data_IF_684002392768
#
_entry.id   IF_684002392768
#
_cell.length_a   1.000
_cell.length_b   1.000
_cell.length_c   1.000
_cell.angle_alpha   90.00
_cell.angle_beta   90.00
_cell.angle_gamma   90.00
#
_symmetry.space_group_name_H-M   'P 1'
#
loop_
_entity.id
_entity.type
_entity.pdbx_description
1 polymer ?
#
# COMPACT_ATOMS: atom_id res chain seq x y z
N UNK A 1 12.32 2.18 7.37
CA UNK A 1 11.14 2.60 6.96
C UNK A 1 10.08 1.86 6.50
N UNK A 2 9.99 0.53 5.62
CA UNK A 2 8.98 -0.42 5.85
C UNK A 2 9.13 -0.96 7.21
N UNK A 3 9.65 -1.15 8.16
CA UNK A 3 9.37 -1.74 9.19
C UNK A 3 8.12 -0.90 9.84
N UNK A 4 8.63 0.73 10.02
CA UNK A 4 7.56 1.39 10.69
C UNK A 4 6.39 1.53 10.11
N UNK A 5 6.15 1.49 8.44
CA UNK A 5 4.91 1.78 7.95
C UNK A 5 3.68 0.38 8.54
N UNK A 6 4.95 -1.26 8.27
CA UNK A 6 4.02 -2.41 8.88
C UNK A 6 3.42 -1.98 10.52
N UNK A 7 4.43 -1.91 11.67
CA UNK A 7 4.42 -1.87 12.53
C UNK A 7 2.55 -0.45 12.51
N UNK A 8 2.56 0.69 11.96
CA UNK A 8 1.60 1.38 12.02
C UNK A 8 0.62 1.01 11.73
N UNK A 9 0.66 0.11 10.47
CA UNK A 9 -0.57 -0.57 10.32
C UNK A 9 -1.16 -1.78 10.90
N UNK A 10 -0.20 -2.47 11.66
CA UNK A 10 -0.91 -3.88 12.53
C UNK A 10 -1.42 -3.05 13.63
N UNK A 11 -0.81 -1.88 14.24
CA UNK A 11 -1.32 -1.72 15.29
C UNK A 11 -2.00 -0.34 15.65
N UNK A 12 -2.41 0.43 14.21
CA UNK A 12 -3.66 1.35 14.27
C UNK A 12 -4.67 1.36 13.41
N UNK A 13 -4.62 0.20 12.39
CA UNK A 13 -5.58 0.33 10.99
C UNK A 13 -6.17 -0.58 11.63
N UNK A 14 -6.55 -1.68 12.22
CA UNK A 14 -7.81 -2.38 12.68
C UNK A 14 -8.46 -1.80 14.37
N UNK A 15 -7.92 -0.73 14.86
CA UNK A 15 -8.37 0.27 15.74
C UNK A 15 -9.10 1.27 14.65
N UNK A 16 -10.27 1.50 15.09
CA UNK A 16 -11.24 2.24 14.64
C UNK A 16 -11.09 3.62 14.69
N UNK A 17 -9.47 4.17 14.80
CA UNK A 17 -9.30 5.34 15.12
C UNK A 17 -8.72 6.37 13.49
N UNK A 18 -10.07 6.98 13.22
CA UNK A 18 -9.58 7.87 12.32
C UNK A 18 -8.11 8.29 11.84
N UNK A 19 -6.83 8.63 11.24
CA UNK A 19 -5.70 8.48 11.26
C UNK A 19 -5.70 10.67 11.58
N UNK A 20 -5.84 11.09 12.51
CA UNK A 20 -5.72 12.02 13.09
C UNK A 20 -4.73 12.23 14.41
N UNK A 21 -4.54 10.73 14.48
CA UNK A 21 -3.14 10.74 15.82
C UNK A 21 -2.52 11.90 15.11
N UNK A 22 -1.61 12.54 16.60
CA UNK A 22 -0.94 14.18 16.52
C UNK A 22 0.11 13.21 16.32
N UNK A 23 0.68 13.62 14.72
CA UNK A 23 1.83 13.71 14.86
C UNK A 23 3.69 13.34 15.68
N UNK A 24 3.10 14.22 16.51
CA UNK A 24 4.07 14.46 17.70
C UNK A 24 4.03 13.08 18.59
N UNK A 25 2.58 12.74 19.41
CA UNK A 25 2.24 11.30 19.38
C UNK A 25 3.29 10.02 18.80
N UNK A 26 2.20 9.64 17.82
CA UNK A 26 2.91 9.03 17.09
C UNK A 26 4.76 8.87 16.88
N UNK A 27 5.50 9.84 16.75
CA UNK A 27 6.95 10.42 16.41
C UNK A 27 7.36 9.81 18.11
N UNK A 28 6.74 9.79 19.33
CA UNK A 28 7.22 9.62 20.47
C UNK A 28 6.86 8.25 20.84
N UNK A 29 6.08 7.40 20.23
CA UNK A 29 5.33 5.67 20.15
C UNK A 29 6.28 4.87 19.57
N UNK A 30 7.04 5.36 18.34
CA UNK A 30 7.43 4.99 17.51
C UNK A 30 9.33 5.18 18.01
N UNK A 31 9.70 6.52 19.11
CA UNK A 31 11.09 6.31 18.68
C UNK A 31 11.08 5.33 20.21
N UNK A 32 9.96 5.28 21.48
CA UNK A 32 9.82 4.29 22.75
C UNK A 32 9.90 3.21 21.20
N UNK A 33 9.68 2.65 20.38
CA UNK A 33 9.19 1.35 20.36
C UNK A 33 10.78 1.02 19.38
N UNK A 34 11.89 1.85 19.20
CA UNK A 34 12.96 2.05 18.76
C UNK A 34 13.44 2.36 17.87
N UNK A 35 12.68 2.58 16.99
CA UNK A 35 12.86 2.91 15.90
C UNK A 35 13.79 4.58 15.49
N UNK A 36 14.26 4.47 14.48
CA UNK A 36 15.25 6.07 14.20
C UNK A 36 14.37 6.84 14.37
N UNK A 37 14.66 8.13 14.34
CA UNK A 37 13.52 9.17 14.20
C UNK A 37 13.63 10.27 12.50
N UNK A 38 14.63 9.38 11.70
CA UNK A 38 14.89 10.08 10.38
C UNK A 38 13.77 8.92 9.57
N UNK A 39 13.76 7.61 9.95
CA UNK A 39 13.41 6.57 9.55
C UNK A 39 11.96 6.80 9.50
N UNK A 40 11.71 6.97 11.24
CA UNK A 40 9.89 7.78 11.45
C UNK A 40 9.77 8.77 10.44
N UNK A 41 10.09 9.76 10.38
CA UNK A 41 10.11 10.69 9.46
C UNK A 41 9.71 10.62 7.87
N UNK A 42 10.30 9.84 7.92
CA UNK A 42 10.63 9.34 6.00
C UNK A 42 9.09 8.70 6.22
N UNK A 43 8.57 7.84 7.02
CA UNK A 43 7.60 7.01 6.90
C UNK A 43 6.45 7.87 7.25
N UNK A 44 6.20 9.04 8.00
CA UNK A 44 5.13 9.78 7.97
C UNK A 44 5.08 10.33 6.69
N UNK A 45 6.14 10.85 6.26
CA UNK A 45 6.15 11.97 4.69
C UNK A 45 5.22 10.74 3.57
N UNK A 46 5.67 9.63 4.05
CA UNK A 46 5.41 8.13 2.68
C UNK A 46 3.67 8.39 3.41
N UNK A 47 3.18 8.18 4.39
CA UNK A 47 1.87 8.33 4.77
C UNK A 47 1.20 9.61 4.25
N UNK A 48 1.65 10.56 4.97
CA UNK A 48 0.98 12.09 4.50
C UNK A 48 0.88 12.20 2.71
N UNK A 49 2.04 11.81 2.43
CA UNK A 49 1.53 11.79 0.59
C UNK A 49 0.73 10.73 0.08
N UNK A 50 0.46 9.33 0.87
CA UNK A 50 -0.57 8.28 0.75
C UNK A 50 -1.93 8.86 0.90
N UNK A 51 -2.41 10.01 1.66
CA UNK A 51 -3.40 10.40 2.30
C UNK A 51 -3.62 11.44 1.20
N UNK A 52 -2.76 12.56 0.55
CA UNK A 52 -3.29 13.38 -0.45
C UNK A 52 -3.72 12.13 -1.54
N UNK A 53 -3.43 10.99 -1.33
CA UNK A 53 -4.29 10.15 -2.79
C UNK A 53 -5.59 9.87 -2.60
N UNK A 54 -6.09 10.19 -1.61
CA UNK A 54 -7.63 10.38 -0.80
C UNK A 54 -8.68 11.55 -1.80
N UNK A 55 -8.03 12.34 -2.28
CA UNK A 55 -8.74 13.46 -2.96
C UNK A 55 -9.10 12.97 -4.14
N UNK A 56 -9.31 11.77 -4.88
CA UNK A 56 -9.76 11.61 -6.33
C UNK A 56 -10.88 11.73 -6.47
N UNK A 57 -11.83 12.08 -5.47
CA UNK A 57 -13.00 12.62 -6.17
C UNK A 57 -13.31 14.35 -6.83
N UNK A 58 -12.08 15.19 -6.34
CA UNK A 58 -11.98 16.66 -6.56
C UNK A 58 -11.03 16.15 -7.44
N UNK A 59 -9.82 15.24 -7.33
CA UNK A 59 -8.25 15.39 -8.44
C UNK A 59 -8.34 13.76 -8.64
N UNK A 60 -8.98 13.20 -9.97
CA UNK A 60 -8.69 12.03 -10.40
C UNK A 60 -7.27 11.75 -10.49
N UNK A 61 -7.02 10.52 -9.79
CA UNK A 61 -5.39 10.33 -9.88
C UNK A 61 -5.22 9.77 -11.40
N UNK A 62 -5.64 9.55 -12.08
CA UNK A 62 -5.93 9.02 -13.33
C UNK A 62 -7.09 9.16 -13.95
N UNK A 63 -6.94 10.12 -14.98
CA UNK A 63 -8.33 10.25 -16.15
C UNK A 63 -8.75 9.10 -16.72
N UNK A 64 -10.03 9.08 -16.28
CA UNK A 64 -11.34 7.91 -16.37
C UNK A 64 -10.48 7.31 -17.97
N UNK A 65 -9.93 6.10 -18.10
CA UNK A 65 -10.02 4.98 -19.28
C UNK A 65 -11.46 4.18 -19.22
N UNK A 66 -11.74 4.52 -20.80
CA UNK A 66 -13.01 3.69 -20.81
C UNK A 66 -12.51 2.20 -21.52
N UNK A 67 -11.48 2.13 -22.09
CA UNK A 67 -11.38 0.94 -22.15
C UNK A 67 -10.07 -0.19 -21.39
N UNK A 68 -9.62 -1.47 -21.30
CA UNK A 68 -9.17 -2.17 -20.93
C UNK A 68 -7.39 -1.80 -21.21
N UNK A 69 -6.20 -1.19 -20.45
CA UNK A 69 -5.13 -1.21 -20.89
C UNK A 69 -3.62 -1.81 -20.54
N UNK A 70 -2.91 -2.13 -21.29
CA UNK A 70 -1.97 -3.12 -20.77
C UNK A 70 -0.98 -2.33 -19.99
N UNK A 71 -0.28 -2.50 -18.79
CA UNK A 71 0.59 -1.29 -18.44
C UNK A 71 1.90 -2.33 -18.87
N UNK A 72 3.05 -1.19 -18.98
CA UNK A 72 4.11 -1.68 -19.35
C UNK A 72 5.24 -1.27 -18.31
N UNK A 73 5.74 -2.27 -18.07
CA UNK A 73 6.87 -1.56 -16.40
C UNK A 73 7.98 -0.86 -16.99
N UNK A 74 8.45 0.35 -16.56
CA UNK A 74 9.74 0.49 -17.20
C UNK A 74 11.26 0.27 -16.02
N UNK A 75 12.47 0.23 -16.81
CA UNK A 75 13.44 -0.19 -16.41
C UNK A 75 13.28 -0.40 -15.07
N UNK A 76 13.23 0.60 -14.44
CA UNK A 76 13.57 0.90 -12.90
C UNK A 76 12.09 0.28 -12.03
N UNK A 77 10.86 0.05 -12.69
CA UNK A 77 9.60 -0.58 -12.18
C UNK A 77 10.27 -1.75 -11.79
N UNK A 78 10.75 -2.07 -12.73
CA UNK A 78 11.32 -4.12 -12.65
C UNK A 78 12.16 -4.48 -12.12
N UNK A 79 13.06 -3.40 -12.03
CA UNK A 79 14.47 -3.71 -11.20
C UNK A 79 14.22 -3.96 -9.54
N UNK A 80 12.95 -3.08 -9.32
CA UNK A 80 12.72 -2.71 -7.81
C UNK A 80 11.30 -4.15 -7.88
N UNK A 81 10.51 -4.35 -8.87
CA UNK A 81 9.14 -4.82 -8.91
C UNK A 81 9.35 -6.11 -9.62
N UNK A 82 9.76 -7.26 -9.27
CA UNK A 82 10.03 -8.33 -9.82
C UNK A 82 8.94 -9.42 -10.56
N UNK A 83 9.16 -10.01 -11.27
CA UNK A 83 8.10 -10.61 -11.74
C UNK A 83 6.70 -11.31 -11.23
N UNK A 84 7.37 -11.72 -9.83
CA UNK A 84 6.17 -12.60 -9.05
C UNK A 84 5.16 -10.84 -8.60
N UNK A 85 5.73 -10.26 -7.72
CA UNK A 85 5.30 -9.02 -7.45
C UNK A 85 4.27 -8.46 -8.53
N UNK A 86 5.13 -8.07 -9.94
CA UNK A 86 3.79 -7.78 -11.23
C UNK A 86 2.75 -8.84 -11.40
N UNK A 87 2.81 -9.98 -11.15
CA UNK A 87 2.13 -11.26 -11.58
C UNK A 87 0.85 -11.06 -10.54
N UNK A 88 1.67 -10.54 -8.95
CA UNK A 88 0.46 -10.51 -8.24
C UNK A 88 -0.33 -9.25 -8.66
N UNK A 89 0.04 -8.26 -8.90
CA UNK A 89 -0.50 -7.11 -9.66
C UNK A 89 -1.33 -7.42 -10.11
N UNK A 90 -0.67 -8.39 -11.65
CA UNK A 90 -2.03 -7.88 -12.67
C UNK A 90 -3.11 -9.10 -12.45
N UNK A 91 -3.02 -10.16 -11.38
CA UNK A 91 -3.60 -11.22 -10.63
C UNK A 91 -5.04 -10.83 -9.78
N UNK A 92 -4.61 -9.25 -9.04
CA UNK A 92 -5.22 -8.31 -8.36
C UNK A 92 -6.34 -7.66 -9.00
N UNK A 93 -5.83 -7.22 -10.41
CA UNK A 93 -6.06 -6.24 -11.17
C UNK A 93 -7.38 -7.34 -12.18
N UNK A 94 -7.09 -8.26 -12.24
CA UNK A 94 -8.13 -9.14 -13.07
C UNK A 94 -9.49 -9.91 -11.68
N UNK A 95 -9.01 -9.84 -10.66
CA UNK A 95 -10.16 -10.47 -9.85
C UNK A 95 -10.65 -9.22 -9.55
N UNK A 96 -10.92 -7.95 -9.89
CA UNK A 96 -11.10 -6.68 -9.82
C UNK A 96 -11.04 -6.36 -8.20
N UNK A 97 -10.29 -6.75 -7.47
CA UNK A 97 -9.69 -5.98 -6.36
C UNK A 97 -9.08 -4.78 -6.56
N UNK A 98 -8.23 -4.54 -7.40
CA UNK A 98 -7.78 -3.10 -8.06
C UNK A 98 -8.21 -2.58 -9.26
N UNK A 99 -8.09 -1.53 -9.72
CA UNK A 99 -8.33 -0.80 -11.02
C UNK A 99 -7.44 -0.28 -11.50
N UNK A 100 -7.23 0.18 -12.89
CA UNK A 100 -6.15 1.19 -13.58
C UNK A 100 -5.74 2.08 -12.23
N UNK A 101 -6.49 2.37 -11.58
CA UNK A 101 -6.12 4.04 -10.66
C UNK A 101 -5.48 3.43 -9.28
N UNK A 102 -6.13 2.19 -9.06
CA UNK A 102 -5.33 1.86 -7.88
C UNK A 102 -4.35 1.12 -7.62
N UNK A 103 -4.00 0.20 -8.80
CA UNK A 103 -2.43 -0.48 -9.76
C UNK A 103 -1.67 0.63 -9.76
N UNK A 104 -1.86 1.98 -10.26
CA UNK A 104 -0.82 2.96 -10.46
C UNK A 104 -0.60 3.86 -9.15
N UNK A 105 -1.81 3.84 -8.04
CA UNK A 105 -1.25 4.10 -6.55
C UNK A 105 -0.10 2.99 -6.05
N UNK A 106 -0.81 2.25 -6.17
CA UNK A 106 -0.22 1.26 -5.57
C UNK A 106 1.47 0.69 -6.51
N UNK A 107 1.98 1.29 -7.02
CA UNK A 107 3.30 1.31 -7.79
C UNK A 107 4.06 2.51 -7.71
N UNK A 108 3.14 3.36 -7.65
CA UNK A 108 4.18 4.89 -7.24
C UNK A 108 3.99 4.59 -5.66
N UNK A 109 3.54 4.47 -4.99
CA UNK A 109 3.92 3.69 -3.03
C UNK A 109 4.98 3.13 -3.04
N UNK A 110 5.12 1.92 -3.90
CA UNK A 110 6.32 1.34 -3.32
C UNK A 110 7.67 1.50 -4.22
N UNK A 111 7.32 2.79 -5.39
CA UNK A 111 8.42 3.07 -6.20
C UNK A 111 9.23 4.07 -4.92
N UNK A 112 8.43 4.93 -3.99
CA UNK A 112 8.39 5.58 -2.87
C UNK A 112 9.02 5.34 -1.73
N UNK A 113 8.88 3.58 -1.77
CA UNK A 113 9.76 3.13 -0.77
C UNK A 113 11.59 3.21 -0.71
N UNK A 114 12.07 3.28 0.27
CA UNK A 114 13.41 3.49 0.37
C UNK A 114 14.41 1.98 0.07
N UNK A 115 14.16 1.86 -0.98
CA UNK A 115 14.48 0.22 -0.66
C UNK A 115 14.66 -0.23 -2.49
N UNK A 116 15.62 -1.21 -2.47
CA UNK A 116 16.86 -1.40 -4.14
C UNK A 116 15.21 -2.82 -4.69
N UNK A 117 14.87 -3.45 -3.65
CA UNK A 117 13.90 -4.42 -4.19
C UNK A 117 12.88 -4.52 -2.69
N UNK A 118 11.72 -4.82 -3.41
CA UNK A 118 10.47 -5.45 -2.52
C UNK A 118 10.18 -6.69 -2.66
N UNK A 119 9.61 -7.43 -1.63
CA UNK A 119 9.25 -8.66 -1.37
C UNK A 119 7.69 -8.52 -2.05
N UNK A 120 7.38 -9.99 -2.23
CA UNK A 120 5.35 -9.96 -2.68
C UNK A 120 4.91 -9.90 -0.74
N UNK A 121 5.90 -10.26 -0.20
CA UNK A 121 5.40 -10.08 1.34
C UNK A 121 4.83 -8.67 1.65
N UNK A 122 6.10 -7.38 0.79
CA UNK A 122 6.15 -5.85 0.90
C UNK A 122 4.97 -5.33 0.45
N UNK A 123 5.14 -5.86 -0.85
CA UNK A 123 3.55 -5.13 -2.16
C UNK A 123 2.49 -5.59 -1.45
N UNK A 124 1.93 -6.63 -0.40
CA UNK A 124 0.63 -7.03 -0.35
C UNK A 124 0.09 -5.76 1.04
N UNK A 125 0.88 -5.64 1.73
CA UNK A 125 0.72 -4.22 2.05
C UNK A 125 1.13 -3.22 2.04
N UNK A 126 1.51 -2.45 0.98
CA UNK A 126 1.26 -1.59 0.29
C UNK A 126 -0.60 -1.44 -0.73
N UNK A 127 -0.65 -2.83 -1.07
CA UNK A 127 -1.76 -2.86 -1.24
C UNK A 127 -2.91 -2.33 -0.29
N UNK A 128 -2.43 -3.22 0.64
CA UNK A 128 -3.89 -2.71 1.57
C UNK A 128 -3.68 -1.36 2.17
N UNK A 129 -2.65 -0.80 2.25
CA UNK A 129 -2.73 0.49 2.84
C UNK A 129 -3.13 1.09 1.83
N UNK A 130 -2.79 1.31 0.71
CA UNK A 130 -3.81 1.92 -0.70
C UNK A 130 -5.04 1.99 -0.57
N UNK A 131 -5.52 0.61 -0.65
CA UNK A 131 -7.32 0.06 -0.63
C UNK A 131 -8.20 0.98 0.82
N UNK A 132 -7.30 0.53 1.92
CA UNK A 132 -7.87 1.07 3.31
C UNK A 132 -7.85 3.14 3.17
N UNK A 133 -6.77 3.32 2.31
CA UNK A 133 -6.83 4.70 1.79
C UNK A 133 -7.38 5.32 1.15
N UNK A 134 -8.18 4.31 0.09
CA UNK A 134 -8.77 5.17 -1.13
C UNK A 134 -10.76 4.66 -1.09
N UNK A 135 -11.16 6.01 -0.70
CA UNK A 135 -12.77 6.05 -0.24
C UNK A 135 -13.47 5.17 -1.44
N UNK A 136 -14.37 4.30 -0.47
CA UNK A 136 -15.19 3.42 -1.21
C UNK A 136 -14.66 2.15 -1.90
N UNK A 137 -13.24 1.85 -1.24
CA UNK A 137 -12.44 0.28 -1.58
C UNK A 137 -12.69 -0.38 -0.37
N UNK A 138 -13.93 -0.34 0.44
CA UNK A 138 -13.86 -1.30 1.74
C UNK A 138 -14.04 -2.75 1.20
N UNK A 139 -15.17 -2.78 0.26
CA UNK A 139 -15.05 -4.23 -0.37
C UNK A 139 -13.99 -4.76 -0.94
N UNK A 140 -13.00 -4.11 -1.79
CA UNK A 140 -11.54 -4.37 -2.20
C UNK A 140 -10.46 -4.79 -1.26
N UNK A 141 -10.39 -4.18 0.32
CA UNK A 141 -9.94 -4.32 1.16
C UNK A 141 -10.34 -5.38 2.19
N UNK A 142 -11.56 -6.08 2.02
CA UNK A 142 -12.38 -7.33 2.90
C UNK A 142 -11.58 -8.19 1.81
N UNK A 143 -11.36 -8.27 0.54
CA UNK A 143 -11.15 -9.30 -0.42
C UNK A 143 -9.73 -9.26 -0.64
N UNK A 144 -8.90 -7.99 -0.72
CA UNK A 144 -7.75 -8.46 -0.28
C UNK A 144 -7.21 -9.17 1.28
N UNK A 145 -7.93 -8.69 2.15
CA UNK A 145 -7.63 -9.20 3.60
C UNK A 145 -8.03 -10.91 3.58
N UNK A 146 -9.01 -11.51 2.99
CA UNK A 146 -9.59 -12.55 3.03
C UNK A 146 -8.23 -13.63 1.94
N UNK A 147 -7.83 -13.17 0.85
CA UNK A 147 -6.68 -13.67 0.17
C UNK A 147 -5.57 -13.77 0.71
N UNK A 148 -4.81 -12.91 1.96
CA UNK A 148 -3.96 -13.02 2.46
C UNK A 148 -4.13 -14.03 3.62
N UNK A 149 -5.46 -14.10 4.29
CA UNK A 149 -5.88 -15.27 5.34
C UNK A 149 -6.04 -16.67 4.69
N UNK A 150 -6.61 -17.03 3.60
CA UNK A 150 -6.21 -17.89 2.56
C UNK A 150 -5.39 -18.91 2.05
N UNK A 151 -4.05 -17.52 1.60
CA UNK A 151 -2.58 -17.84 1.47
C UNK A 151 -2.03 -18.66 2.73
N UNK A 152 -2.35 -17.63 3.59
CA UNK A 152 -1.55 -18.67 5.04
C UNK A 152 -2.64 -19.82 5.96
N UNK A 153 -3.30 -20.05 5.08
CA UNK A 153 -4.18 -21.02 5.87
C UNK A 153 -3.56 -22.68 5.07
N UNK A 154 -3.34 -22.16 3.55
CA UNK A 154 -2.72 -23.24 2.48
C UNK A 154 -1.97 -23.81 2.97
N UNK A 155 -0.87 -23.85 4.35
CA UNK A 155 0.10 -25.05 4.61
C UNK A 155 -0.59 -26.03 5.35
N UNK A 156 -1.82 -26.17 5.72
CA UNK A 156 -2.01 -27.80 6.42
C UNK A 156 -2.89 -28.40 5.54
N UNK A 157 -1.77 -28.95 4.74
CA UNK A 157 -2.58 -30.09 4.45
C UNK A 157 -1.43 -31.21 3.97
#
# INVERSE_FOLDING_TARGET
>A
MFDILMYLFENFIHSEVEIMVDHDELTEELTRAGFHKEEILKALAWLERLADLQDSDKHPYLYKQTQPAVRIYTADEMAKIDANCRGFLMFLEQAQVLDNSTREMVIDRVMELDMAEITLEDLKWVVLMVLFNVPGKEGAYSQMEDLLFDINEGYLN
#
